data_IF_090965751545
#
_entry.id   IF_090965751545
#
_cell.length_a   1.000
_cell.length_b   1.000
_cell.length_c   1.000
_cell.angle_alpha   90.00
_cell.angle_beta   90.00
_cell.angle_gamma   90.00
#
_symmetry.space_group_name_H-M   'P 1'
#
loop_
_entity.id
_entity.type
_entity.pdbx_description
1 polymer ?
#
# COMPACT_ATOMS: atom_id res chain seq x y z
N UNK A 1 15.02 8.74 -0.89
CA UNK A 1 14.84 9.19 -1.61
C UNK A 1 14.14 10.15 -2.24
N UNK A 2 14.09 9.72 -2.46
CA UNK A 2 13.51 10.51 -3.76
C UNK A 2 12.07 10.30 -4.00
N UNK A 3 11.58 9.53 -2.96
CA UNK A 3 9.81 9.79 -2.58
C UNK A 3 9.12 10.92 -3.42
N UNK A 4 9.57 11.75 -2.04
CA UNK A 4 8.53 13.07 -2.10
C UNK A 4 8.92 13.30 -3.11
N UNK A 5 9.66 14.08 -3.54
CA UNK A 5 10.06 14.68 -4.33
C UNK A 5 9.85 14.34 -6.11
N UNK A 6 9.53 13.14 -6.22
CA UNK A 6 8.54 12.46 -7.10
C UNK A 6 7.17 13.02 -7.54
N UNK A 7 6.55 12.63 -5.99
CA UNK A 7 5.28 13.18 -5.94
C UNK A 7 4.80 14.40 -6.46
N UNK A 8 5.79 15.13 -5.83
CA UNK A 8 5.97 16.74 -6.38
C UNK A 8 5.64 16.86 -7.83
N UNK A 9 6.60 16.32 -8.61
CA UNK A 9 6.79 16.29 -9.92
C UNK A 9 5.58 15.77 -10.49
N UNK A 10 4.83 15.13 -10.30
CA UNK A 10 3.67 14.54 -10.59
C UNK A 10 2.64 15.30 -11.00
N UNK A 11 2.72 16.27 -9.34
CA UNK A 11 1.43 17.57 -9.42
C UNK A 11 1.80 18.58 -10.58
N UNK A 12 3.03 18.40 -11.05
CA UNK A 12 3.88 19.53 -11.75
C UNK A 12 3.58 19.66 -13.85
N UNK A 13 3.22 18.30 -13.15
CA UNK A 13 3.14 17.88 -15.15
C UNK A 13 1.42 17.96 -15.88
N UNK A 14 1.16 19.35 -15.77
CA UNK A 14 -0.38 19.23 -16.35
C UNK A 14 -0.80 18.68 -17.95
N UNK A 15 0.10 18.29 -17.95
CA UNK A 15 -0.03 17.71 -19.49
C UNK A 15 -0.09 16.17 -19.71
N UNK A 16 -0.12 15.53 -18.59
CA UNK A 16 -0.16 14.23 -17.87
C UNK A 16 -1.91 14.03 -17.80
N UNK A 17 -2.36 13.10 -18.60
CA UNK A 17 -3.04 12.57 -18.97
C UNK A 17 -3.68 11.25 -17.85
N UNK A 18 -2.48 10.82 -17.24
CA UNK A 18 -2.47 9.73 -16.24
C UNK A 18 -4.25 10.03 -14.88
N UNK A 19 -4.05 11.51 -14.28
CA UNK A 19 -4.49 11.18 -13.23
C UNK A 19 -6.08 11.44 -13.53
N UNK A 20 -6.10 11.75 -15.24
CA UNK A 20 -7.93 11.67 -15.34
C UNK A 20 -7.83 10.29 -15.60
N UNK A 21 -7.50 9.64 -16.38
CA UNK A 21 -7.65 8.34 -16.54
C UNK A 21 -8.00 6.97 -14.96
N UNK A 22 -6.80 7.94 -14.61
CA UNK A 22 -6.98 7.20 -13.00
C UNK A 22 -8.20 7.41 -12.20
N UNK A 23 -8.73 8.73 -12.37
CA UNK A 23 -9.98 9.10 -11.50
C UNK A 23 -10.79 8.27 -12.45
N UNK A 24 -11.30 8.19 -13.42
CA UNK A 24 -12.01 7.35 -13.92
C UNK A 24 -12.18 5.72 -13.68
N UNK A 25 -10.47 5.07 -13.88
CA UNK A 25 -10.51 3.97 -13.40
C UNK A 25 -10.80 3.73 -11.86
N UNK A 26 -10.49 4.61 -10.55
CA UNK A 26 -10.83 4.41 -9.44
C UNK A 26 -12.51 4.64 -9.68
N UNK A 27 -13.16 5.55 -10.22
CA UNK A 27 -14.77 5.81 -10.19
C UNK A 27 -15.41 4.31 -11.00
N UNK A 28 -14.66 3.68 -11.63
CA UNK A 28 -15.05 2.29 -12.23
C UNK A 28 -15.73 1.30 -11.36
N UNK A 29 -13.91 1.27 -10.63
CA UNK A 29 -13.71 0.41 -9.56
C UNK A 29 -14.22 0.79 -8.35
N UNK A 30 -14.37 1.63 -7.87
CA UNK A 30 -14.71 1.93 -6.48
C UNK A 30 -14.09 1.72 -5.40
N UNK A 31 -12.39 1.42 -5.58
CA UNK A 31 -11.65 0.98 -4.76
C UNK A 31 -10.86 2.45 -3.60
N UNK A 32 -11.09 2.31 -2.59
CA UNK A 32 -10.99 2.87 -1.44
C UNK A 32 -9.38 3.36 -1.70
N UNK A 33 -8.91 2.18 -1.82
CA UNK A 33 -7.47 2.31 -1.62
C UNK A 33 -6.52 2.87 -3.20
N UNK A 34 -7.40 2.51 -4.23
CA UNK A 34 -6.92 3.49 -5.06
C UNK A 34 -7.24 4.92 -5.12
N UNK A 35 -8.52 5.52 -4.36
CA UNK A 35 -8.51 6.81 -4.09
C UNK A 35 -7.37 7.38 -3.30
N UNK A 36 -6.89 6.65 -2.20
CA UNK A 36 -6.09 6.78 -1.32
C UNK A 36 -4.73 7.16 -1.90
N UNK A 37 -4.34 6.46 -2.73
CA UNK A 37 -3.06 6.16 -3.71
C UNK A 37 -2.86 8.39 -4.47
N UNK A 38 -4.04 7.86 -5.33
CA UNK A 38 -4.47 9.27 -5.73
C UNK A 38 -4.40 10.41 -5.42
N UNK A 39 -4.59 10.63 -4.21
CA UNK A 39 -5.11 11.83 -2.71
C UNK A 39 -6.78 11.74 -3.31
N UNK A 40 -7.65 11.07 -4.06
CA UNK A 40 -8.93 11.66 -3.87
C UNK A 40 -9.52 11.36 -2.26
N UNK A 41 -9.02 10.15 -1.97
CA UNK A 41 -9.69 9.95 -0.54
C UNK A 41 -8.65 10.36 0.52
N UNK A 42 -8.85 11.11 1.19
CA UNK A 42 -7.81 11.95 2.48
C UNK A 42 -7.37 10.84 3.36
N UNK A 43 -6.20 10.77 3.69
CA UNK A 43 -5.61 9.43 4.37
C UNK A 43 -4.33 10.22 4.80
N UNK A 44 -3.78 10.24 5.94
CA UNK A 44 -2.46 10.35 6.43
C UNK A 44 -1.22 9.56 5.74
N UNK A 45 -1.17 9.67 4.81
CA UNK A 45 0.32 8.87 4.17
C UNK A 45 1.64 9.03 5.25
N UNK A 46 2.21 8.07 4.83
CA UNK A 46 3.31 8.25 6.06
C UNK A 46 4.80 7.49 5.26
N UNK A 47 3.86 7.18 3.85
CA UNK A 47 5.62 7.14 2.67
C UNK A 47 4.54 6.85 1.72
N UNK A 48 5.43 7.40 0.43
CA UNK A 48 4.61 7.40 -0.82
C UNK A 48 5.91 7.90 -1.94
N UNK A 49 6.08 6.87 -3.18
CA UNK A 49 6.89 7.29 -3.71
C UNK A 49 5.77 6.72 -5.32
N UNK A 50 6.91 6.28 -6.50
CA UNK A 50 6.24 6.55 -7.83
C UNK A 50 5.02 5.02 -7.89
N UNK A 51 5.57 4.13 -7.01
CA UNK A 51 4.53 2.61 -6.71
C UNK A 51 4.32 2.69 -6.18
N UNK A 52 4.35 2.68 -5.03
CA UNK A 52 4.11 2.28 -3.63
C UNK A 52 3.60 3.87 -2.36
N UNK A 53 2.73 3.10 -1.22
CA UNK A 53 2.15 3.97 -0.57
C UNK A 53 2.16 3.62 0.33
N UNK A 54 1.85 3.96 1.37
CA UNK A 54 1.42 3.27 2.97
C UNK A 54 1.16 4.25 3.82
N UNK A 55 0.06 3.72 4.63
CA UNK A 55 -0.54 4.76 5.33
C UNK A 55 -0.83 3.22 7.17
N UNK A 56 -1.36 4.50 7.25
CA UNK A 56 -1.80 3.70 9.08
C UNK A 56 -3.27 2.91 8.93
N UNK A 57 -3.23 1.95 9.28
CA UNK A 57 -4.49 1.11 9.55
C UNK A 57 -5.68 2.06 11.01
N UNK A 58 -6.64 2.22 10.08
CA UNK A 58 -7.39 3.04 11.03
C UNK A 58 -8.16 1.93 12.30
N UNK A 59 -8.01 0.51 11.93
CA UNK A 59 -8.39 -0.39 12.99
C UNK A 59 -7.40 -1.03 13.38
N UNK A 60 -6.44 -0.66 13.93
CA UNK A 60 -5.05 -1.44 14.21
C UNK A 60 -5.13 -2.76 15.26
N UNK A 61 -4.55 -3.37 15.00
CA UNK A 61 -4.38 -4.75 15.93
C UNK A 61 -2.88 -4.65 16.41
N UNK A 62 -2.03 -3.89 15.93
CA UNK A 62 -1.09 -3.74 17.31
C UNK A 62 -0.38 -2.28 17.19
N UNK A 63 0.59 -2.15 18.62
CA UNK A 63 0.74 -0.68 18.27
C UNK A 63 1.60 0.08 17.35
N UNK A 64 1.98 -0.41 16.63
CA UNK A 64 2.16 -0.06 14.78
C UNK A 64 1.43 -0.86 13.77
N UNK A 65 0.76 -0.14 12.91
CA UNK A 65 0.44 -1.43 11.77
C UNK A 65 0.05 -0.27 10.69
N UNK A 66 0.63 -0.38 9.96
CA UNK A 66 0.68 -0.13 8.53
C UNK A 66 0.23 -0.31 7.41
N UNK A 67 -0.58 -0.40 6.52
CA UNK A 67 -1.14 -0.99 5.29
C UNK A 67 0.27 -0.73 3.65
N UNK A 68 0.30 -1.48 3.00
CA UNK A 68 1.56 -0.93 2.27
C UNK A 68 0.69 -1.52 0.93
N UNK A 69 0.72 -0.04 -0.05
CA UNK A 69 -0.19 -0.69 -1.20
C UNK A 69 0.67 -0.14 -2.28
N UNK A 70 0.78 -0.99 -3.53
CA UNK A 70 0.97 -0.86 -5.23
C UNK A 70 -0.21 0.46 -5.22
N UNK A 71 0.19 1.44 -5.92
CA UNK A 71 -0.14 2.46 -6.64
C UNK A 71 -1.49 1.74 -7.48
N UNK A 72 -1.03 0.91 -8.94
CA UNK A 72 -1.21 0.13 -9.37
C UNK A 72 -2.41 -1.10 -8.92
N UNK A 73 -4.09 -0.81 -9.35
CA UNK A 73 -4.32 -1.73 -8.90
C UNK A 73 -4.34 -3.16 -8.95
N UNK A 74 -4.33 -3.82 -7.85
CA UNK A 74 -4.18 -5.65 -8.06
C UNK A 74 -5.43 -5.66 -7.11
N UNK A 75 -5.94 -6.75 -7.43
CA UNK A 75 -7.30 -7.11 -6.49
C UNK A 75 -6.71 -7.56 -5.32
N UNK A 76 -5.69 -8.87 -5.51
CA UNK A 76 -5.19 -9.72 -4.27
C UNK A 76 -4.08 -10.34 -5.13
N UNK A 77 -3.01 -10.91 -4.21
CA UNK A 77 -2.06 -11.36 -4.61
C UNK A 77 -2.45 -12.36 -5.86
N UNK A 78 -2.90 -13.24 -5.84
CA UNK A 78 -3.46 -14.45 -6.85
C UNK A 78 -3.81 -13.78 -8.01
N UNK A 79 -4.02 -12.51 -8.41
CA UNK A 79 -4.17 -12.14 -9.53
C UNK A 79 -3.31 -11.42 -9.91
N UNK A 80 -2.15 -10.73 -9.07
CA UNK A 80 -0.50 -10.66 -9.53
C UNK A 80 -0.18 -11.50 -10.56
N UNK A 81 0.84 -11.04 -11.82
CA UNK A 81 1.41 -11.70 -12.83
C UNK A 81 2.80 -11.19 -12.81
N UNK A 82 3.38 -11.82 -13.65
CA UNK A 82 4.82 -12.24 -14.26
C UNK A 82 5.57 -10.43 -14.26
N UNK A 83 4.41 -9.63 -14.62
CA UNK A 83 4.81 -8.14 -14.79
C UNK A 83 5.00 -7.58 -13.94
N UNK A 84 4.18 -7.94 -12.69
CA UNK A 84 4.30 -7.50 -11.46
C UNK A 84 5.25 -7.69 -10.35
N UNK A 85 6.19 -8.46 -11.07
CA UNK A 85 7.49 -8.52 -10.28
C UNK A 85 8.27 -7.95 -9.41
N UNK A 86 8.72 -6.96 -10.02
CA UNK A 86 9.48 -5.87 -9.70
C UNK A 86 8.69 -4.65 -8.99
N UNK A 87 7.40 -5.06 -9.23
CA UNK A 87 6.19 -3.56 -8.26
C UNK A 87 5.82 -4.56 -6.41
N UNK A 88 6.45 -5.75 -7.18
CA UNK A 88 5.72 -6.57 -5.82
C UNK A 88 6.76 -6.53 -4.65
N UNK A 89 8.11 -7.25 -5.35
CA UNK A 89 10.08 -6.37 -4.60
C UNK A 89 9.38 -5.17 -4.07
N UNK A 90 9.24 -3.95 -4.77
CA UNK A 90 8.99 -2.30 -4.19
C UNK A 90 8.35 -2.91 -2.86
N UNK A 91 7.22 -3.38 -3.13
CA UNK A 91 6.13 -3.34 -2.12
C UNK A 91 7.06 -4.10 -0.80
N UNK A 92 7.39 -5.06 -1.23
CA UNK A 92 8.44 -5.75 0.14
C UNK A 92 9.75 -4.88 1.09
N UNK A 93 10.13 -4.25 -0.39
CA UNK A 93 11.38 -2.97 0.41
C UNK A 93 10.86 -1.80 0.82
N UNK A 94 9.71 -1.47 0.91
CA UNK A 94 8.70 -0.26 1.05
C UNK A 94 8.48 -0.94 2.95
N UNK A 95 8.17 -2.14 3.01
CA UNK A 95 8.07 -2.45 4.30
C UNK A 95 9.18 -2.52 5.03
N UNK A 96 10.51 -2.91 4.64
CA UNK A 96 11.99 -2.83 5.41
C UNK A 96 12.34 -1.34 5.73
N UNK A 97 11.80 -0.02 4.58
CA UNK A 97 12.49 0.96 4.77
C UNK A 97 11.45 1.89 6.02
N UNK A 98 10.29 1.01 6.37
CA UNK A 98 9.41 2.03 7.27
C UNK A 98 9.43 1.25 8.24
N UNK A 99 10.29 -0.27 8.59
CA UNK A 99 10.47 -0.83 9.49
C UNK A 99 11.90 -0.40 10.43
N UNK A 100 12.72 0.41 9.53
CA UNK A 100 13.91 1.35 9.79
C UNK A 100 13.36 2.79 10.29
N UNK A 101 12.43 3.11 9.83
CA UNK A 101 11.82 4.54 9.83
C UNK A 101 11.41 4.77 11.29
N UNK A 102 10.85 3.39 11.73
CA UNK A 102 9.59 3.66 13.10
C UNK A 102 10.80 2.42 13.47
N UNK A 103 11.89 2.29 13.45
CA UNK A 103 12.72 1.41 14.38
C UNK A 103 12.19 0.18 14.71
N UNK A 104 11.46 -0.63 14.17
CA UNK A 104 10.84 -2.12 14.05
C UNK A 104 11.98 -2.91 13.99
N UNK A 105 12.51 -3.55 15.12
CA UNK A 105 13.03 -4.98 14.89
C UNK A 105 12.59 -6.00 14.75
N UNK A 106 11.31 -6.18 15.43
CA UNK A 106 10.46 -7.32 15.24
C UNK A 106 9.46 -6.64 14.85
N UNK A 107 8.81 -7.83 13.80
CA UNK A 107 7.74 -7.32 12.58
C UNK A 107 6.92 -8.40 12.33
N UNK A 108 5.79 -8.27 11.89
CA UNK A 108 5.27 -8.94 11.04
C UNK A 108 4.63 -8.44 9.58
N UNK A 109 4.89 -9.27 8.92
CA UNK A 109 4.18 -8.90 7.32
C UNK A 109 2.97 -9.88 7.11
N UNK A 110 2.00 -9.49 6.73
CA UNK A 110 0.89 -10.16 6.00
C UNK A 110 0.22 -9.39 4.72
N UNK A 111 0.05 -10.38 3.91
CA UNK A 111 -1.28 -9.78 3.34
C UNK A 111 -2.10 -11.33 3.25
N UNK A 112 -3.60 -11.17 2.99
CA UNK A 112 -4.56 -12.21 2.97
C UNK A 112 -4.98 -11.72 1.63
N UNK A 113 -5.15 -13.11 0.64
CA UNK A 113 -5.58 -13.47 -0.46
C UNK A 113 -7.38 -13.60 -0.16
N UNK A 114 -8.39 -13.00 -0.79
CA UNK A 114 -9.37 -13.61 -0.43
C UNK A 114 -10.33 -13.65 0.69
N UNK A 115 -11.67 -13.06 0.39
CA UNK A 115 -12.18 -13.24 1.66
C UNK A 115 -11.87 -14.12 2.51
N UNK A 116 -12.03 -15.61 2.57
CA UNK A 116 -11.95 -16.36 3.63
C UNK A 116 -10.83 -16.11 4.22
N UNK A 117 -9.58 -15.49 3.83
CA UNK A 117 -8.42 -15.41 4.48
C UNK A 117 -8.37 -13.83 5.16
N UNK A 118 -9.38 -13.33 4.93
CA UNK A 118 -9.51 -12.00 5.82
C UNK A 118 -9.45 -10.74 4.80
N UNK A 119 -9.36 -10.72 3.63
CA UNK A 119 -8.96 -9.88 3.19
C UNK A 119 -10.69 -8.73 2.87
N UNK A 120 -10.28 -8.23 3.84
CA UNK A 120 -11.41 -6.95 3.45
C UNK A 120 -11.21 -5.69 2.39
N UNK A 121 -10.49 -5.45 1.86
CA UNK A 121 -10.94 -4.76 0.87
C UNK A 121 -9.80 -5.15 -0.30
N UNK A 122 -10.73 -5.12 -1.80
CA UNK A 122 -10.22 -5.63 -2.92
C UNK A 122 -8.95 -5.11 -3.59
N UNK A 123 -7.54 -5.19 -3.11
CA UNK A 123 -7.00 -3.85 -3.81
C UNK A 123 -5.90 -4.10 -2.54
N UNK A 124 -4.33 -4.54 -3.69
CA UNK A 124 -3.63 -6.20 -2.94
C UNK A 124 -3.30 -5.33 -1.43
N UNK A 125 -2.62 -4.79 0.11
CA UNK A 125 -2.28 -4.94 0.80
C UNK A 125 -1.42 -5.51 1.38
N UNK A 126 -0.73 -5.09 1.83
CA UNK A 126 0.50 -5.67 3.19
C UNK A 126 -0.05 -5.03 3.97
N UNK A 127 0.02 -6.03 5.77
CA UNK A 127 -0.20 -5.61 6.94
C UNK A 127 1.04 -5.47 7.50
N UNK A 128 1.72 -4.40 7.93
CA UNK A 128 2.96 -4.01 8.41
C UNK A 128 2.79 -4.21 10.37
N UNK A 129 3.16 -5.21 10.87
CA UNK A 129 2.99 -4.95 12.22
C UNK A 129 3.85 -5.34 13.20
N UNK A 130 3.90 -4.45 14.31
CA UNK A 130 4.75 -4.31 15.79
C UNK A 130 4.37 -4.10 16.38
N UNK A 131 5.10 -3.80 17.47
CA UNK A 131 5.08 -3.43 19.09
C UNK A 131 4.02 -4.49 19.77
N UNK A 132 4.11 -5.77 19.90
CA UNK A 132 4.02 -6.68 20.60
C UNK A 132 4.38 -7.61 20.16
N UNK A 133 4.05 -9.10 21.12
CA UNK A 133 4.35 -9.77 20.16
C UNK A 133 3.20 -11.16 19.78
N UNK A 134 3.48 -11.51 18.55
CA UNK A 134 2.70 -12.56 17.41
C UNK A 134 3.11 -13.73 18.07
N UNK A 135 1.45 -14.80 17.99
CA UNK A 135 2.00 -16.18 18.36
C UNK A 135 1.84 -16.93 16.77
N UNK A 136 2.15 -17.98 17.13
CA UNK A 136 1.89 -18.76 16.12
C UNK A 136 0.54 -20.18 16.63
N UNK A 137 0.10 -20.42 15.67
CA UNK A 137 0.15 -20.06 14.26
C UNK A 137 -0.70 -18.73 13.92
N UNK A 138 -0.24 -18.18 13.15
CA UNK A 138 -0.63 -16.83 12.67
C UNK A 138 -2.18 -16.26 12.33
N UNK A 139 -3.51 -17.16 12.51
CA UNK A 139 -4.45 -16.87 12.70
C UNK A 139 -5.26 -17.56 13.46
#
# INVERSE_FOLDING_TARGET
>A
MSGTVLYSHGLQDPGRLLPQSRNMYNNFMNCIFCGIADGSVKSQLIYEDDDVVAFKDLNPQAPTHILIIPRKHIARLSEADENDTLLLGKVLLAAKKLARQFDLKDFRLVTNNGKGAGQSVDHLHFHLMAGRRFLWPAG
#
